data_IF_265475794010
#
_entry.id   IF_265475794010
#
_cell.length_a   1.000
_cell.length_b   1.000
_cell.length_c   1.000
_cell.angle_alpha   90.00
_cell.angle_beta   90.00
_cell.angle_gamma   90.00
#
_symmetry.space_group_name_H-M   'P 1'
#
loop_
_entity.id
_entity.type
_entity.pdbx_description
1 polymer ?
#
# COMPACT_ATOMS: atom_id res chain seq x y z
N UNK A 1 18.22 -75.82 41.72
CA UNK A 1 17.64 -74.22 42.67
C UNK A 1 17.72 -73.88 40.60
N UNK A 2 16.39 -73.81 40.13
CA UNK A 2 15.90 -73.08 38.84
C UNK A 2 15.69 -71.85 39.19
N UNK A 3 16.26 -70.57 37.96
CA UNK A 3 15.92 -69.92 38.33
C UNK A 3 14.94 -69.55 37.27
N UNK A 4 13.75 -68.75 37.47
CA UNK A 4 12.42 -68.69 36.56
C UNK A 4 13.08 -67.06 36.11
N UNK A 5 12.95 -66.88 35.33
CA UNK A 5 13.08 -65.99 34.03
C UNK A 5 11.59 -65.29 33.91
N UNK A 6 11.30 -64.15 34.78
CA UNK A 6 9.88 -63.54 34.54
C UNK A 6 9.84 -63.18 32.88
N UNK A 7 9.28 -63.07 31.56
CA UNK A 7 8.83 -62.30 30.75
C UNK A 7 7.97 -61.28 30.47
N UNK A 8 8.09 -60.18 30.75
CA UNK A 8 7.12 -59.17 30.86
C UNK A 8 6.73 -58.76 28.96
N UNK A 9 5.64 -58.91 28.66
CA UNK A 9 5.29 -59.04 27.44
C UNK A 9 4.44 -57.19 28.18
N UNK A 10 5.21 -56.20 26.70
CA UNK A 10 4.53 -54.84 27.49
C UNK A 10 3.35 -54.22 26.01
N UNK A 11 2.23 -54.29 26.20
CA UNK A 11 1.59 -54.13 25.48
C UNK A 11 1.43 -52.60 24.22
N UNK A 12 1.59 -53.11 23.36
CA UNK A 12 1.71 -52.33 21.92
C UNK A 12 0.41 -51.44 22.30
N UNK A 13 0.57 -50.37 22.26
CA UNK A 13 -0.91 -49.19 22.49
C UNK A 13 -0.70 -48.79 21.14
N UNK A 14 -1.56 -49.01 19.87
CA UNK A 14 -1.72 -48.43 18.85
C UNK A 14 -2.34 -47.07 18.80
N UNK A 15 -1.62 -46.27 18.90
CA UNK A 15 -2.56 -44.82 18.75
C UNK A 15 -3.15 -44.75 17.44
N UNK A 16 -4.49 -44.76 17.20
CA UNK A 16 -5.29 -44.65 15.82
C UNK A 16 -5.46 -42.79 15.57
N UNK A 17 -4.50 -42.39 14.91
CA UNK A 17 -4.47 -41.04 14.91
C UNK A 17 -5.55 -40.46 13.92
N UNK A 18 -6.99 -40.51 14.27
CA UNK A 18 -7.83 -39.63 13.96
C UNK A 18 -7.80 -38.40 13.15
N UNK A 19 -7.15 -38.16 12.20
CA UNK A 19 -7.22 -37.20 10.97
C UNK A 19 -8.83 -36.46 11.29
N UNK A 20 -8.27 -35.75 12.08
CA UNK A 20 -9.96 -34.90 11.88
C UNK A 20 -9.72 -34.11 10.99
N UNK A 21 -10.50 -33.92 9.71
CA UNK A 21 -10.24 -32.81 9.00
C UNK A 21 -10.99 -31.63 9.19
N UNK A 22 -10.08 -30.85 9.52
CA UNK A 22 -10.47 -29.13 9.96
C UNK A 22 -11.81 -28.84 8.56
N UNK A 23 -12.90 -28.36 9.05
CA UNK A 23 -14.12 -28.32 8.24
C UNK A 23 -13.45 -27.16 8.20
N UNK A 24 -13.48 -26.19 6.74
CA UNK A 24 -13.16 -25.29 6.47
C UNK A 24 -14.11 -24.57 6.50
N UNK A 25 -13.99 -23.56 7.84
CA UNK A 25 -15.12 -22.31 7.77
C UNK A 25 -15.67 -21.60 6.58
N UNK A 26 -16.93 -21.08 6.75
CA UNK A 26 -17.47 -21.46 4.68
C UNK A 26 -17.00 -19.77 4.45
N UNK A 27 -17.11 -20.21 3.65
CA UNK A 27 -15.84 -18.15 3.13
C UNK A 27 -16.60 -17.42 3.27
N UNK A 28 -16.87 -16.44 3.65
CA UNK A 28 -17.53 -15.10 3.92
C UNK A 28 -18.80 -14.77 2.31
N UNK A 29 -19.90 -15.09 2.35
CA UNK A 29 -21.04 -14.78 1.19
C UNK A 29 -20.84 -12.90 0.93
N UNK A 30 -19.78 -12.70 0.07
CA UNK A 30 -19.70 -11.11 -0.60
C UNK A 30 -20.16 -11.36 -1.48
N UNK A 31 -21.16 -9.85 -2.04
CA UNK A 31 -21.36 -9.68 -3.34
C UNK A 31 -20.71 -8.42 -4.14
N UNK A 32 -20.62 -8.46 -5.37
CA UNK A 32 -19.92 -7.55 -5.98
C UNK A 32 -21.12 -5.81 -5.55
N UNK A 33 -20.78 -5.15 -5.78
CA UNK A 33 -21.29 -3.73 -5.95
C UNK A 33 -21.82 -3.41 -7.08
N UNK A 34 -21.80 -3.55 -7.89
CA UNK A 34 -21.72 -3.36 -9.34
C UNK A 34 -20.96 -4.13 -10.48
N UNK A 35 -21.36 -5.06 -10.41
CA UNK A 35 -20.86 -6.12 -11.77
C UNK A 35 -20.87 -5.98 -12.75
N UNK A 36 -21.25 -5.24 -12.99
CA UNK A 36 -20.99 -4.52 -14.98
C UNK A 36 -20.44 -3.48 -15.11
N UNK A 37 -19.85 -2.86 -14.47
CA UNK A 37 -19.08 -1.66 -14.21
C UNK A 37 -17.52 -1.88 -13.63
N UNK A 38 -17.37 -3.40 -12.86
CA UNK A 38 -16.34 -3.97 -12.61
C UNK A 38 -15.55 -4.18 -14.16
N UNK A 39 -14.15 -3.98 -14.33
CA UNK A 39 -13.22 -4.61 -15.25
C UNK A 39 -13.53 -6.48 -15.45
N UNK A 40 -13.76 -6.47 -16.38
CA UNK A 40 -13.26 -7.81 -17.02
C UNK A 40 -11.90 -8.63 -16.18
N UNK A 41 -11.49 -9.61 -16.40
CA UNK A 41 -10.24 -10.13 -15.66
C UNK A 41 -9.52 -9.43 -17.27
N UNK A 42 -10.30 -10.13 -18.63
CA UNK A 42 -9.16 -9.66 -20.13
C UNK A 42 -8.88 -8.32 -20.07
N UNK A 43 -9.85 -7.21 -19.83
CA UNK A 43 -9.74 -5.96 -19.79
C UNK A 43 -8.58 -5.30 -18.89
N UNK A 44 -7.98 -6.02 -17.66
CA UNK A 44 -7.88 -5.77 -16.76
C UNK A 44 -6.09 -6.28 -17.10
N UNK A 45 -5.86 -7.76 -17.61
CA UNK A 45 -5.14 -7.92 -18.01
C UNK A 45 -4.27 -7.18 -19.31
N UNK A 46 -4.85 -6.98 -20.32
CA UNK A 46 -4.43 -6.13 -21.53
C UNK A 46 -4.44 -4.38 -21.08
N UNK A 47 -4.58 -4.05 -19.98
CA UNK A 47 -4.41 -2.50 -19.56
C UNK A 47 -2.92 -2.94 -18.88
N UNK A 48 -2.94 -3.64 -17.85
CA UNK A 48 -1.40 -3.90 -17.12
C UNK A 48 -0.44 -4.00 -18.11
N UNK A 49 -0.54 -5.02 -19.47
CA UNK A 49 0.10 -5.84 -20.39
C UNK A 49 0.82 -3.91 -21.58
N UNK A 50 -0.34 -3.37 -21.30
CA UNK A 50 0.16 -2.11 -21.98
C UNK A 50 1.17 -1.21 -21.51
N UNK A 51 1.19 -1.66 -20.35
CA UNK A 51 2.56 -0.56 -19.38
C UNK A 51 3.43 -1.15 -19.08
N UNK A 52 4.45 -0.36 -18.87
CA UNK A 52 5.81 -0.74 -18.56
C UNK A 52 6.02 -1.75 -16.75
N UNK A 53 6.58 -1.87 -16.33
CA UNK A 53 6.90 -2.76 -15.14
C UNK A 53 6.43 -1.79 -14.04
N UNK A 54 5.60 -1.62 -13.46
CA UNK A 54 5.38 -0.16 -12.33
C UNK A 54 6.44 -0.80 -10.93
N UNK A 55 7.79 0.37 -11.49
CA UNK A 55 8.23 -0.02 -10.01
C UNK A 55 8.64 1.76 -9.41
N UNK A 56 8.60 1.54 -7.79
CA UNK A 56 8.42 3.09 -7.71
C UNK A 56 8.29 2.92 -6.09
N UNK A 57 8.06 4.21 -5.36
CA UNK A 57 7.65 3.98 -3.79
C UNK A 57 6.50 4.81 -3.66
N UNK A 58 5.86 4.57 -2.01
CA UNK A 58 4.97 5.47 -1.37
C UNK A 58 5.71 6.71 -1.11
N UNK A 59 4.96 7.76 -1.72
CA UNK A 59 5.77 8.86 -1.68
C UNK A 59 5.24 10.23 -0.87
N UNK A 60 5.67 10.99 -0.24
CA UNK A 60 5.48 12.25 0.21
C UNK A 60 6.62 12.69 0.48
N UNK A 61 6.65 14.60 0.36
CA UNK A 61 8.18 14.78 0.40
C UNK A 61 8.62 15.04 1.86
N UNK A 62 9.92 15.14 2.27
CA UNK A 62 10.71 14.80 3.27
C UNK A 62 10.54 15.79 4.54
N UNK A 63 9.82 17.17 4.02
CA UNK A 63 9.46 18.45 4.65
C UNK A 63 8.21 18.03 5.16
N UNK A 64 6.98 16.84 4.38
CA UNK A 64 5.57 16.95 5.42
C UNK A 64 5.86 15.73 6.27
N UNK A 65 4.97 16.05 7.27
CA UNK A 65 5.13 15.19 8.38
C UNK A 65 3.56 13.79 8.14
N UNK A 66 2.85 14.26 7.54
CA UNK A 66 1.48 13.70 7.02
C UNK A 66 0.79 14.47 5.59
N UNK A 67 -0.01 13.80 5.11
CA UNK A 67 -0.71 14.40 4.17
C UNK A 67 -1.30 16.18 4.12
N UNK A 68 -1.38 16.24 5.07
CA UNK A 68 -2.41 16.94 5.58
C UNK A 68 -1.27 18.31 5.48
N UNK A 69 0.28 18.09 5.84
CA UNK A 69 1.29 18.82 5.59
C UNK A 69 1.75 19.04 4.03
N UNK A 70 1.55 18.19 3.65
CA UNK A 70 1.22 17.69 1.79
C UNK A 70 0.98 18.52 1.03
N UNK A 71 -0.69 18.85 1.57
CA UNK A 71 -1.60 19.40 0.25
C UNK A 71 -2.00 20.58 0.96
N UNK A 72 -1.64 21.35 2.05
CA UNK A 72 -2.09 22.50 2.62
C UNK A 72 -1.25 23.59 1.73
N UNK A 73 -1.93 24.17 1.67
CA UNK A 73 -1.05 26.05 0.38
C UNK A 73 -0.29 26.51 1.30
N UNK A 74 -0.22 26.25 3.05
CA UNK A 74 0.89 27.22 3.61
C UNK A 74 2.54 26.09 3.94
N UNK A 75 2.30 24.87 3.07
CA UNK A 75 3.08 24.06 3.46
C UNK A 75 3.53 23.27 2.06
N UNK A 76 2.18 23.70 1.14
CA UNK A 76 3.16 22.65 0.00
C UNK A 76 4.35 23.01 -0.86
N UNK A 77 5.27 21.70 -0.54
CA UNK A 77 6.58 22.32 -1.03
C UNK A 77 7.01 21.62 -2.55
N UNK A 78 6.97 22.23 -3.52
CA UNK A 78 6.71 21.78 -4.77
C UNK A 78 8.37 21.92 -5.09
N UNK A 79 9.32 22.74 -4.35
CA UNK A 79 10.65 22.56 -4.91
C UNK A 79 11.37 20.80 -4.33
N UNK A 80 11.02 20.66 -2.99
CA UNK A 80 11.52 19.28 -2.89
C UNK A 80 10.84 18.23 -3.34
N UNK A 81 9.61 18.34 -3.69
CA UNK A 81 8.85 17.10 -4.28
C UNK A 81 9.77 17.11 -5.77
N UNK A 82 9.70 18.33 -6.70
CA UNK A 82 11.22 17.94 -7.78
C UNK A 82 11.80 17.15 -7.57
N UNK A 83 13.02 17.91 -6.58
CA UNK A 83 14.27 17.23 -6.21
C UNK A 83 13.79 15.71 -5.80
N UNK A 84 13.26 15.38 -5.23
CA UNK A 84 12.84 14.15 -4.76
C UNK A 84 12.63 13.00 -5.57
N UNK A 85 11.48 13.39 -6.54
CA UNK A 85 11.00 13.05 -7.61
C UNK A 85 12.30 12.65 -8.38
N UNK A 86 13.08 13.44 -8.81
CA UNK A 86 14.15 13.17 -9.48
C UNK A 86 15.15 12.24 -8.83
N UNK A 87 15.74 12.04 -7.27
CA UNK A 87 16.24 11.10 -6.81
C UNK A 87 15.85 9.72 -7.52
N UNK A 88 13.95 9.43 -7.21
CA UNK A 88 13.54 8.22 -7.46
C UNK A 88 13.89 8.04 -9.15
N UNK A 89 13.66 9.01 -9.93
CA UNK A 89 14.23 8.99 -11.50
C UNK A 89 15.49 8.46 -11.96
N UNK A 90 16.77 8.61 -11.09
CA UNK A 90 17.79 8.52 -10.68
C UNK A 90 17.82 6.79 -10.64
N UNK A 91 17.00 6.57 -10.04
CA UNK A 91 17.29 4.82 -9.64
C UNK A 91 16.17 4.16 -10.87
N UNK A 92 15.37 4.86 -11.89
CA UNK A 92 14.82 4.01 -12.46
C UNK A 92 13.52 3.88 -11.84
N UNK A 93 13.05 4.64 -10.73
CA UNK A 93 11.31 4.49 -10.57
C UNK A 93 10.83 5.35 -11.56
N UNK A 94 9.33 4.79 -11.52
CA UNK A 94 8.37 5.24 -13.08
C UNK A 94 7.22 4.99 -12.07
N UNK A 95 7.10 5.26 -10.93
CA UNK A 95 5.87 5.06 -10.35
C UNK A 95 5.91 5.43 -8.57
N UNK A 96 4.68 6.75 -8.36
CA UNK A 96 4.57 6.84 -6.96
C UNK A 96 3.21 6.38 -6.59
N UNK A 97 3.11 6.10 -5.07
CA UNK A 97 1.74 5.96 -4.53
C UNK A 97 1.72 6.86 -3.80
N UNK A 98 0.72 7.79 -3.65
CA UNK A 98 0.37 9.25 -2.94
C UNK A 98 -0.88 8.85 -2.09
N UNK A 99 -0.88 9.66 -1.18
CA UNK A 99 -2.32 9.80 -0.37
C UNK A 99 -2.84 11.06 -0.56
N UNK A 100 -3.91 11.15 -0.38
CA UNK A 100 -4.79 12.58 -0.81
C UNK A 100 -5.10 12.61 0.83
N UNK A 101 -6.17 13.99 1.42
CA UNK A 101 -6.87 13.74 2.53
C UNK A 101 -7.81 14.70 2.01
N UNK A 102 -8.86 14.26 2.86
CA UNK A 102 -10.51 14.98 2.61
C UNK A 102 -10.39 16.19 3.57
N UNK A 103 -9.50 16.71 4.80
CA UNK A 103 -9.93 17.64 5.20
C UNK A 103 -8.82 18.70 5.27
N UNK A 104 -7.51 18.75 3.89
CA UNK A 104 -6.56 19.37 3.03
C UNK A 104 -7.67 20.20 2.08
N UNK A 105 -8.50 18.84 1.50
CA UNK A 105 -9.16 19.23 0.45
C UNK A 105 -10.65 20.43 1.18
N UNK A 106 -11.21 19.73 1.99
CA UNK A 106 -12.17 20.72 2.82
C UNK A 106 -11.81 22.09 3.20
N UNK A 107 -10.85 22.56 3.35
CA UNK A 107 -9.88 23.58 3.64
C UNK A 107 -10.32 24.68 2.47
N UNK A 108 -9.63 24.12 1.62
CA UNK A 108 -9.50 24.55 -0.03
C UNK A 108 -9.49 23.63 -1.28
N UNK A 109 -10.63 23.73 -1.35
CA UNK A 109 -11.22 22.28 -2.95
C UNK A 109 -10.01 23.00 -4.05
N UNK A 110 -10.22 24.23 -4.25
CA UNK A 110 -9.83 24.36 -5.63
C UNK A 110 -8.33 24.36 -5.56
N UNK A 111 -8.11 25.24 -4.53
CA UNK A 111 -6.16 24.99 -4.61
C UNK A 111 -5.85 23.71 -4.40
N UNK A 112 -6.61 22.60 -3.34
CA UNK A 112 -5.95 21.26 -3.45
C UNK A 112 -5.90 20.60 -4.68
N UNK A 113 -6.97 20.77 -5.68
CA UNK A 113 -6.88 20.62 -6.32
C UNK A 113 -5.60 21.37 -7.74
N UNK A 114 -5.48 22.25 -7.50
CA UNK A 114 -3.85 22.61 -8.47
C UNK A 114 -2.96 22.33 -7.84
N UNK A 115 -2.64 22.25 -6.53
CA UNK A 115 -1.90 21.64 -6.32
C UNK A 115 -1.49 20.58 -6.03
N UNK A 116 -2.33 18.98 -6.11
CA UNK A 116 -2.72 17.90 -7.41
C UNK A 116 -2.52 17.95 -8.63
N UNK A 117 -2.32 18.80 -9.45
CA UNK A 117 -1.83 19.25 -10.80
C UNK A 117 -0.62 19.25 -10.86
N UNK A 118 -0.55 20.22 -9.91
CA UNK A 118 1.26 20.33 -9.95
C UNK A 118 2.18 19.75 -9.64
N UNK A 119 1.91 18.38 -8.41
CA UNK A 119 2.29 17.73 -8.43
C UNK A 119 2.41 16.88 -9.31
N UNK A 120 1.56 15.89 -10.14
CA UNK A 120 1.08 15.49 -11.59
C UNK A 120 2.11 16.17 -12.73
N UNK A 121 2.62 17.43 -12.65
CA UNK A 121 3.40 17.87 -13.22
C UNK A 121 4.53 17.81 -13.31
N UNK A 122 5.08 17.89 -12.05
CA UNK A 122 6.33 17.51 -11.25
C UNK A 122 6.70 16.23 -11.56
N UNK A 123 5.50 15.37 -11.42
CA UNK A 123 5.98 13.90 -11.81
C UNK A 123 5.85 13.71 -12.95
N UNK A 124 4.78 13.78 -13.64
CA UNK A 124 5.32 14.09 -15.12
C UNK A 124 6.26 14.39 -16.06
N UNK A 125 7.35 15.21 -15.21
CA UNK A 125 8.48 15.91 -15.53
C UNK A 125 9.82 14.61 -15.59
N UNK A 126 9.66 14.09 -14.41
CA UNK A 126 10.41 13.01 -13.96
C UNK A 126 10.03 11.83 -14.43
N UNK A 127 9.14 11.50 -15.51
CA UNK A 127 8.78 10.29 -16.39
C UNK A 127 7.44 9.21 -15.43
N UNK A 128 7.06 10.23 -14.06
CA UNK A 128 6.86 9.35 -13.18
C UNK A 128 4.93 8.98 -13.56
N UNK A 129 4.34 7.81 -13.06
CA UNK A 129 2.69 7.76 -13.24
C UNK A 129 2.42 8.08 -11.55
N UNK A 130 1.46 8.07 -11.29
CA UNK A 130 0.99 8.34 -10.10
C UNK A 130 -0.33 7.00 -10.03
N UNK A 131 0.02 6.35 -9.03
CA UNK A 131 -1.24 5.80 -7.77
C UNK A 131 -2.07 6.90 -7.11
N UNK A 132 -3.09 7.24 -6.84
CA UNK A 132 -3.68 8.26 -5.68
C UNK A 132 -4.77 7.27 -4.95
N UNK A 133 -4.08 7.80 -3.84
CA UNK A 133 -5.09 7.27 -1.94
C UNK A 133 -6.06 8.00 -2.17
N UNK A 134 -7.01 7.40 -1.58
CA UNK A 134 -8.18 8.15 -0.98
C UNK A 134 -8.08 8.82 0.60
N UNK A 135 -8.41 7.24 0.98
CA UNK A 135 -8.89 7.09 2.58
C UNK A 135 -7.76 6.30 3.21
N UNK A 136 -7.50 6.71 4.39
CA UNK A 136 -6.40 5.57 5.01
C UNK A 136 -6.86 5.57 6.51
N UNK A 137 -6.98 4.51 7.21
CA UNK A 137 -7.68 4.12 8.52
C UNK A 137 -6.15 3.94 9.18
N UNK A 138 -4.90 4.47 8.78
CA UNK A 138 -3.50 4.44 9.54
C UNK A 138 -3.28 5.40 10.69
N UNK A 139 -2.81 5.44 11.85
CA UNK A 139 -2.70 5.72 12.93
C UNK A 139 -3.16 7.31 13.55
N UNK A 140 -3.12 8.31 13.34
CA UNK A 140 -3.72 9.09 14.05
C UNK A 140 -4.99 9.43 13.79
N UNK A 141 -6.09 9.31 14.50
CA UNK A 141 -7.28 9.06 14.47
C UNK A 141 -8.38 10.33 14.15
N UNK A 142 -7.72 11.38 14.65
CA UNK A 142 -8.06 12.94 14.80
C UNK A 142 -7.55 14.11 14.22
N UNK A 143 -7.29 13.89 12.48
CA UNK A 143 -6.90 14.97 11.94
C UNK A 143 -7.80 15.84 11.67
N UNK A 144 -6.99 17.33 11.53
CA UNK A 144 -6.89 18.34 12.13
C UNK A 144 -6.54 19.84 10.35
N UNK A 145 -7.01 20.31 10.14
CA UNK A 145 -6.64 21.41 9.29
C UNK A 145 -5.32 22.32 9.96
N UNK A 146 -4.66 23.12 9.14
CA UNK A 146 -3.31 24.15 9.84
C UNK A 146 -2.43 23.67 10.25
N UNK A 147 -1.63 24.10 11.43
CA UNK A 147 -0.18 23.32 11.72
C UNK A 147 -0.36 21.96 12.05
N UNK A 148 0.73 21.66 11.83
CA UNK A 148 0.84 19.69 11.90
C UNK A 148 1.73 19.41 13.09
N UNK A 149 1.77 18.84 14.04
CA UNK A 149 2.66 18.59 15.11
C UNK A 149 3.97 18.30 14.55
N UNK A 150 5.26 18.33 15.67
CA UNK A 150 6.40 18.21 15.36
C UNK A 150 6.33 16.72 15.32
N UNK A 151 8.01 15.81 14.63
CA UNK A 151 7.57 14.51 14.77
C UNK A 151 8.36 14.19 15.93
N UNK A 152 7.82 13.22 16.88
CA UNK A 152 8.41 12.72 17.78
C UNK A 152 9.63 11.54 17.53
N UNK A 153 10.87 11.76 17.93
CA UNK A 153 12.00 11.37 18.11
C UNK A 153 11.83 9.42 18.49
N UNK A 154 11.89 8.69 16.98
CA UNK A 154 12.61 7.41 17.14
C UNK A 154 10.80 6.66 16.45
N UNK A 155 9.83 7.23 16.65
CA UNK A 155 8.50 6.97 16.17
C UNK A 155 8.34 7.14 14.74
N UNK A 156 7.86 5.82 14.56
CA UNK A 156 7.70 5.57 13.08
C UNK A 156 6.43 6.34 12.73
N UNK A 157 6.32 7.46 11.84
CA UNK A 157 4.94 7.75 11.44
C UNK A 157 3.78 8.85 12.86
N UNK A 158 4.65 9.29 13.58
CA UNK A 158 4.42 9.61 14.61
C UNK A 158 3.13 10.85 14.12
N UNK A 159 3.23 11.42 12.80
CA UNK A 159 2.34 12.46 12.86
C UNK A 159 1.33 12.07 11.94
N UNK A 160 1.44 10.94 11.22
CA UNK A 160 0.78 10.32 9.96
C UNK A 160 -0.67 10.41 10.69
N UNK A 161 -1.76 10.91 9.60
CA UNK A 161 -2.98 10.96 10.02
C UNK A 161 -3.86 9.73 9.18
N UNK A 162 -5.43 9.69 9.83
CA UNK A 162 -6.36 8.91 9.16
C UNK A 162 -7.03 9.49 8.36
N UNK A 163 -7.46 9.55 6.83
CA UNK A 163 -8.46 9.69 6.89
C UNK A 163 -9.82 8.68 6.25
N UNK A 164 -11.12 9.06 6.39
CA UNK A 164 -11.20 10.33 6.94
C UNK A 164 -11.20 9.65 8.42
N UNK A 165 -10.92 10.23 9.58
CA UNK A 165 -10.74 10.50 10.90
C UNK A 165 -12.07 9.38 11.50
N UNK A 166 -11.71 8.73 12.53
CA UNK A 166 -12.54 7.69 13.47
C UNK A 166 -13.65 8.10 13.74
N UNK A 167 -14.29 9.31 13.63
CA UNK A 167 -15.81 9.53 14.00
C UNK A 167 -16.42 9.52 12.47
N UNK A 168 -16.04 9.97 11.47
CA UNK A 168 -16.51 10.53 10.17
C UNK A 168 -16.60 8.60 9.91
N UNK A 169 -15.86 7.76 9.93
CA UNK A 169 -15.94 5.83 9.63
C UNK A 169 -17.15 5.47 10.47
N UNK A 170 -17.53 6.13 11.71
CA UNK A 170 -18.15 5.23 12.39
C UNK A 170 -19.86 5.84 12.27
N UNK A 171 -19.98 7.07 11.79
CA UNK A 171 -21.30 7.80 11.43
C UNK A 171 -21.81 8.18 9.87
N UNK A 172 -22.14 6.98 9.17
CA UNK A 172 -22.69 6.82 8.26
C UNK A 172 -23.40 8.19 7.84
N UNK A 173 -23.44 9.30 8.65
CA UNK A 173 -24.20 10.71 8.31
C UNK A 173 -23.57 11.18 7.48
N UNK A 174 -21.72 11.16 8.20
CA UNK A 174 -21.07 12.01 7.76
C UNK A 174 -20.35 11.79 6.53
N UNK A 175 -20.81 10.74 5.47
CA UNK A 175 -20.42 9.71 4.46
C UNK A 175 -20.59 10.42 3.15
N UNK A 176 -21.72 11.63 3.06
CA UNK A 176 -22.19 13.03 1.89
C UNK A 176 -20.82 13.78 1.36
N UNK A 177 -20.05 14.54 2.35
CA UNK A 177 -19.23 15.49 2.84
C UNK A 177 -17.84 14.22 2.10
N UNK A 178 -17.80 13.13 2.32
CA UNK A 178 -16.70 12.39 2.11
C UNK A 178 -17.41 12.40 0.18
N UNK A 179 -18.54 11.62 0.41
CA UNK A 179 -18.73 11.54 -1.08
C UNK A 179 -18.30 13.48 -1.81
N UNK A 180 -18.97 13.98 -1.54
CA UNK A 180 -18.45 15.37 -2.31
C UNK A 180 -17.24 15.74 -2.75
N UNK A 181 -16.20 14.92 -1.59
CA UNK A 181 -14.30 15.37 -1.85
C UNK A 181 -14.20 14.19 -3.25
N UNK A 182 -14.26 13.44 -2.57
CA UNK A 182 -14.50 12.30 -4.00
C UNK A 182 -14.75 12.23 -5.07
N UNK A 183 -15.93 12.23 -5.05
CA UNK A 183 -16.48 12.88 -6.72
C UNK A 183 -15.91 13.75 -7.46
N UNK A 184 -15.75 15.06 -7.10
CA UNK A 184 -15.19 15.86 -7.17
C UNK A 184 -13.57 15.81 -7.57
N UNK A 185 -12.99 15.42 -6.72
CA UNK A 185 -11.38 14.90 -7.18
C UNK A 185 -11.69 13.72 -8.18
N UNK A 186 -11.91 12.86 -7.90
CA UNK A 186 -11.83 11.80 -9.03
C UNK A 186 -12.31 12.60 -10.20
N UNK A 187 -13.63 12.83 -10.31
CA UNK A 187 -14.24 13.44 -11.71
C UNK A 187 -13.54 14.26 -12.24
N UNK A 188 -12.58 15.32 -11.77
CA UNK A 188 -11.58 16.20 -12.30
C UNK A 188 -10.22 15.41 -12.78
N UNK A 189 -10.31 14.23 -12.33
CA UNK A 189 -8.70 13.64 -12.72
C UNK A 189 -8.93 12.35 -13.80
N UNK A 190 -10.40 11.63 -13.74
CA UNK A 190 -10.76 10.37 -14.07
C UNK A 190 -10.40 10.56 -15.58
N UNK A 191 -9.85 11.39 -16.10
CA UNK A 191 -8.98 11.25 -18.26
C UNK A 191 -7.74 11.65 -17.57
N UNK A 192 -7.11 11.67 -16.84
CA UNK A 192 -5.95 12.26 -16.53
C UNK A 192 -4.98 10.71 -17.05
N UNK A 193 -3.88 10.78 -17.78
CA UNK A 193 -2.93 9.64 -17.85
C UNK A 193 -2.09 9.45 -17.29
N UNK A 194 -1.76 11.09 -16.41
CA UNK A 194 -0.70 10.93 -15.03
C UNK A 194 -0.93 9.84 -14.62
N UNK A 195 -2.60 10.01 -13.56
CA UNK A 195 -3.09 9.37 -12.66
C UNK A 195 -3.33 7.50 -13.88
N UNK A 196 -2.41 6.61 -12.84
CA UNK A 196 -2.50 5.23 -13.60
C UNK A 196 -3.24 4.00 -12.74
N UNK A 197 -3.59 4.40 -11.58
CA UNK A 197 -4.45 3.75 -10.54
C UNK A 197 -4.92 4.82 -9.43
N UNK A 198 -6.29 3.88 -9.01
CA UNK A 198 -7.09 4.90 -8.03
C UNK A 198 -6.94 3.96 -6.96
N UNK A 199 -6.19 3.91 -5.98
CA UNK A 199 -6.31 3.00 -4.33
C UNK A 199 -7.31 3.84 -3.57
N UNK A 200 -8.79 3.30 -3.50
CA UNK A 200 -9.52 3.50 -3.14
C UNK A 200 -9.21 4.03 -1.46
N UNK A 201 -9.04 3.61 -0.73
CA UNK A 201 -8.90 2.77 0.49
C UNK A 201 -7.73 2.17 1.24
N UNK A 202 -6.72 2.79 2.06
CA UNK A 202 -5.29 1.98 2.04
C UNK A 202 -5.85 2.13 3.57
N UNK A 203 -5.51 0.28 3.57
CA UNK A 203 -5.92 -0.96 4.75
C UNK A 203 -6.36 -0.38 5.53
N UNK A 204 -7.95 -0.69 4.84
CA UNK A 204 -9.19 -0.07 5.58
C UNK A 204 -9.17 -1.87 6.79
N UNK A 205 -9.77 -1.12 7.87
CA UNK A 205 -9.93 -2.40 8.88
C UNK A 205 -8.16 -1.94 10.08
N UNK A 206 -7.39 -1.35 9.95
CA UNK A 206 -6.39 -0.89 10.81
C UNK A 206 -6.76 0.22 11.83
N UNK A 207 -5.95 0.22 12.82
CA UNK A 207 -5.96 0.92 14.00
C UNK A 207 -7.71 0.48 14.83
N UNK A 208 -7.27 -1.01 14.69
CA UNK A 208 -8.39 -1.77 15.07
C UNK A 208 -10.13 -1.58 14.89
N UNK A 209 -10.40 -1.10 13.72
CA UNK A 209 -11.88 -0.68 13.11
C UNK A 209 -11.94 -1.55 12.61
N UNK A 210 -11.36 -2.89 12.06
CA UNK A 210 -11.68 -3.94 11.75
C UNK A 210 -12.77 -3.58 10.79
N UNK A 211 -13.90 -4.33 10.64
CA UNK A 211 -15.00 -4.79 9.97
C UNK A 211 -16.05 -3.28 10.21
N UNK A 212 -15.80 -2.44 11.12
CA UNK A 212 -16.74 -0.96 11.18
C UNK A 212 -16.24 -0.45 9.54
N UNK A 213 -14.94 -0.37 9.29
CA UNK A 213 -14.52 0.47 7.37
C UNK A 213 -15.34 -0.68 6.38
N UNK A 214 -16.17 -1.18 6.49
CA UNK A 214 -16.54 -1.88 5.65
C UNK A 214 -17.73 -1.27 5.17
N UNK A 215 -18.65 -0.47 5.57
CA UNK A 215 -20.13 0.71 5.32
C UNK A 215 -19.12 1.80 4.26
N UNK A 216 -17.41 2.52 4.90
CA UNK A 216 -17.34 2.68 3.81
C UNK A 216 -16.65 2.83 3.00
N UNK A 217 -16.19 1.75 2.89
CA UNK A 217 -15.54 1.24 2.15
C UNK A 217 -16.51 0.24 0.96
N UNK A 218 -18.09 0.36 1.27
CA UNK A 218 -18.59 -0.66 0.33
C UNK A 218 -18.80 1.08 -0.42
N UNK A 219 -19.00 2.34 0.12
CA UNK A 219 -19.53 3.65 -0.39
C UNK A 219 -18.67 4.08 -1.52
N UNK A 220 -16.87 3.85 -0.89
CA UNK A 220 -16.19 4.29 -1.81
C UNK A 220 -15.99 3.70 -3.26
N UNK A 221 -15.94 2.40 -3.56
CA UNK A 221 -16.05 1.66 -4.49
C UNK A 221 -18.19 2.11 -5.04
N UNK A 222 -18.80 2.28 -4.60
CA UNK A 222 -19.98 2.94 -5.27
C UNK A 222 -20.04 3.83 -5.86
N UNK A 223 -19.21 5.41 -5.06
CA UNK A 223 -18.49 6.43 -5.62
C UNK A 223 -17.40 6.58 -6.93
N UNK A 224 -16.70 5.38 -6.69
CA UNK A 224 -15.71 5.38 -7.89
C UNK A 224 -16.57 4.61 -9.05
N UNK A 225 -17.72 3.78 -8.86
CA UNK A 225 -18.26 3.01 -9.97
C UNK A 225 -19.26 4.52 -10.80
N UNK A 226 -19.89 5.42 -9.67
CA UNK A 226 -20.47 6.46 -10.21
C UNK A 226 -19.72 7.34 -11.22
N UNK A 227 -18.56 7.65 -11.09
CA UNK A 227 -17.44 8.38 -11.52
C UNK A 227 -16.84 8.02 -12.78
N UNK A 228 -17.11 6.23 -12.36
CA UNK A 228 -15.99 5.62 -13.94
C UNK A 228 -15.19 6.09 -14.28
N UNK A 229 -13.98 6.85 -14.08
CA UNK A 229 -12.72 7.13 -14.16
C UNK A 229 -12.13 5.66 -15.39
N UNK A 230 -11.69 6.37 -16.45
CA UNK A 230 -10.72 5.58 -17.32
C UNK A 230 -9.30 4.56 -16.46
N UNK A 231 -9.07 5.05 -15.20
CA UNK A 231 -8.36 4.64 -14.85
C UNK A 231 -8.57 3.07 -13.81
N UNK A 232 -8.33 1.99 -13.75
CA UNK A 232 -8.63 0.82 -12.56
C UNK A 232 -8.79 1.53 -11.10
N UNK A 233 -9.53 0.70 -10.64
CA UNK A 233 -9.87 1.04 -8.98
C UNK A 233 -9.36 -0.18 -8.21
N UNK A 234 -8.79 0.23 -7.00
CA UNK A 234 -8.34 -1.26 -6.25
C UNK A 234 -8.50 -0.57 -4.93
N UNK A 235 -8.60 -1.92 -4.05
CA UNK A 235 -8.51 -1.36 -2.43
C UNK A 235 -6.91 -2.55 -2.19
N UNK A 236 -6.15 -2.13 -1.54
CA UNK A 236 -5.32 -3.38 -1.28
C UNK A 236 -5.13 -4.28 -0.32
N UNK A 237 -5.10 -5.36 -0.06
CA UNK A 237 -5.30 -6.37 0.72
C UNK A 237 -3.95 -6.59 1.75
N UNK A 238 -3.96 -6.46 2.94
CA UNK A 238 -3.02 -6.25 3.91
C UNK A 238 -2.84 -7.31 4.70
N UNK A 239 -4.43 -7.24 5.70
CA UNK A 239 -3.81 -8.49 6.60
C UNK A 239 -4.93 -9.53 6.47
N UNK A 240 -4.11 -10.60 6.56
CA UNK A 240 -4.36 -11.79 6.21
C UNK A 240 -5.77 -12.70 6.94
N UNK A 241 -6.10 -12.01 8.01
CA UNK A 241 -6.80 -12.80 8.93
C UNK A 241 -8.34 -11.70 8.98
N UNK A 242 -8.50 -10.76 7.84
CA UNK A 242 -9.60 -9.76 7.46
C UNK A 242 -10.22 -10.31 6.43
N UNK A 243 -11.13 -11.85 6.28
CA UNK A 243 -11.33 -12.50 5.43
C UNK A 243 -12.61 -12.00 4.70
N UNK A 244 -13.24 -11.27 5.35
CA UNK A 244 -14.61 -10.40 4.50
C UNK A 244 -14.31 -9.47 4.08
N UNK A 245 -13.57 -8.36 5.05
CA UNK A 245 -12.51 -7.09 3.63
C UNK A 245 -12.32 -8.08 2.84
N UNK A 246 -11.27 -8.72 3.06
CA UNK A 246 -10.13 -9.16 1.76
C UNK A 246 -11.13 -9.43 0.56
N UNK A 247 -11.98 -10.54 0.86
CA UNK A 247 -12.85 -10.98 0.06
C UNK A 247 -13.65 -9.76 -0.44
N UNK A 248 -14.23 -8.87 0.02
CA UNK A 248 -14.58 -7.86 -0.52
C UNK A 248 -14.14 -6.88 -1.53
N UNK A 249 -13.09 -5.97 -1.12
CA UNK A 249 -11.68 -5.76 -1.69
C UNK A 249 -11.33 -6.80 -3.16
N UNK A 250 -10.67 -7.66 -3.46
CA UNK A 250 -10.48 -8.59 -4.19
C UNK A 250 -11.61 -8.60 -5.46
N UNK A 251 -13.37 -8.87 -4.45
CA UNK A 251 -14.46 -8.74 -5.38
C UNK A 251 -14.87 -7.63 -6.29
N UNK A 252 -14.34 -6.53 -5.73
CA UNK A 252 -14.37 -4.89 -6.26
C UNK A 252 -13.50 -4.19 -7.17
N UNK A 253 -12.28 -4.95 -7.06
CA UNK A 253 -11.18 -4.36 -7.49
C UNK A 253 -11.26 -4.94 -9.04
N UNK A 254 -10.78 -3.77 -9.63
CA UNK A 254 -10.64 -4.15 -11.32
C UNK A 254 -9.23 -4.84 -11.30
N UNK A 255 -7.73 -4.90 -10.20
CA UNK A 255 -7.07 -4.89 -10.35
C UNK A 255 -6.75 -5.36 -8.89
N UNK A 256 -5.78 -6.25 -8.38
CA UNK A 256 -5.49 -6.41 -7.18
C UNK A 256 -4.21 -5.75 -6.43
N UNK A 257 -4.37 -5.19 -5.95
CA UNK A 257 -3.30 -4.79 -4.89
C UNK A 257 -3.25 -4.81 -3.56
N UNK A 258 -1.97 -4.91 -3.21
CA UNK A 258 -1.52 -6.11 -1.71
C UNK A 258 -0.67 -5.12 -0.64
N UNK A 259 -0.45 -5.48 0.10
CA UNK A 259 0.80 -5.54 0.86
C UNK A 259 1.70 -6.62 1.85
N UNK A 260 2.85 -6.77 1.88
CA UNK A 260 3.38 -7.51 2.17
C UNK A 260 4.89 -7.54 2.65
N UNK A 261 5.36 -7.09 4.02
CA UNK A 261 6.29 -6.95 4.71
C UNK A 261 7.38 -7.93 4.89
N UNK A 262 6.80 -9.51 4.93
CA UNK A 262 7.83 -10.53 5.39
C UNK A 262 8.19 -11.07 4.78
N UNK A 263 9.38 -11.66 4.55
CA UNK A 263 10.44 -12.33 3.50
C UNK A 263 10.20 -12.95 2.54
N UNK A 264 10.66 -13.53 1.61
CA UNK A 264 10.73 -13.76 0.04
C UNK A 264 9.65 -14.95 0.21
N UNK A 265 9.79 -15.95 0.83
CA UNK A 265 8.85 -17.16 1.63
C UNK A 265 7.43 -17.08 1.44
N UNK A 266 7.09 -16.13 2.33
CA UNK A 266 6.14 -15.80 2.80
C UNK A 266 5.15 -14.77 1.62
N UNK A 267 6.19 -14.03 0.95
CA UNK A 267 5.68 -13.36 -0.28
C UNK A 267 5.12 -14.27 -1.50
N UNK A 268 6.24 -15.64 -1.46
CA UNK A 268 5.84 -16.07 -2.09
C UNK A 268 4.23 -17.05 -2.18
N UNK A 269 4.24 -16.81 -0.82
CA UNK A 269 2.76 -17.81 -0.66
C UNK A 269 1.49 -16.72 -0.34
N UNK A 270 1.80 -15.81 -0.35
CA UNK A 270 0.62 -14.65 -1.20
C UNK A 270 0.41 -14.70 -2.36
N UNK A 271 1.54 -14.61 -3.26
CA UNK A 271 1.77 -14.32 -4.28
C UNK A 271 0.49 -15.58 -5.30
N UNK A 272 0.66 -17.08 -4.72
CA UNK A 272 0.14 -18.32 -4.74
C UNK A 272 -1.31 -17.44 -4.73
N UNK A 273 -1.76 -17.38 -3.27
CA UNK A 273 -2.81 -16.66 -3.07
C UNK A 273 -4.23 -15.83 -3.99
N UNK A 274 -3.24 -14.80 -4.64
CA UNK A 274 -3.84 -13.51 -5.30
C UNK A 274 -3.76 -13.75 -6.97
N UNK A 275 -2.68 -14.75 -7.35
CA UNK A 275 -2.97 -15.62 -8.51
C UNK A 275 -4.08 -15.67 -8.64
N UNK A 276 -4.89 -16.72 -8.10
CA UNK A 276 -6.60 -17.53 -8.23
C UNK A 276 -7.37 -16.73 -8.22
N UNK A 277 -7.14 -14.94 -8.65
CA UNK A 277 -7.91 -13.93 -9.22
C UNK A 277 -8.08 -13.89 -10.33
N UNK A 278 -6.93 -14.63 -11.30
CA UNK A 278 -6.53 -14.21 -12.78
C UNK A 278 -6.71 -12.97 -13.07
N UNK A 279 -6.33 -11.74 -12.03
CA UNK A 279 -6.11 -10.36 -12.28
C UNK A 279 -4.96 -9.68 -12.11
N UNK A 280 -4.27 -9.11 -12.79
CA UNK A 280 -2.68 -8.21 -12.58
C UNK A 280 -2.91 -8.28 -11.07
N UNK A 281 -1.23 -7.75 -10.54
CA UNK A 281 -1.18 -7.97 -8.82
C UNK A 281 -0.27 -6.53 -8.90
N UNK A 282 -0.16 -5.45 -7.82
CA UNK A 282 0.54 -4.41 -7.74
C UNK A 282 0.68 -4.52 -6.10
N UNK A 283 2.04 -5.16 -5.42
CA UNK A 283 2.52 -4.66 -4.15
C UNK A 283 2.50 -3.66 -4.00
N UNK A 284 1.99 -2.87 -3.29
CA UNK A 284 2.05 -1.65 -3.06
C UNK A 284 2.05 -1.11 -1.89
N UNK A 285 3.42 -1.99 -1.01
CA UNK A 285 3.60 -1.98 0.11
C UNK A 285 4.45 -3.23 0.34
N UNK A 286 5.54 -3.15 0.49
CA UNK A 286 6.79 -3.58 0.49
C UNK A 286 8.10 -3.16 1.22
N UNK A 287 8.82 -3.88 1.56
CA UNK A 287 10.34 -3.27 2.06
C UNK A 287 10.69 -2.80 3.52
N UNK A 288 10.85 -3.77 4.42
CA UNK A 288 10.73 -3.62 5.58
C UNK A 288 12.52 -4.02 6.10
N UNK A 289 13.43 -3.87 6.13
CA UNK A 289 14.86 -4.13 6.10
C UNK A 289 15.19 -5.45 7.39
N UNK A 290 14.56 -4.71 8.42
CA UNK A 290 14.56 -5.71 9.66
C UNK A 290 13.68 -6.97 9.68
N UNK A 291 12.57 -7.23 8.94
CA UNK A 291 11.92 -8.18 8.50
C UNK A 291 12.26 -9.05 6.88
N UNK A 292 13.93 -8.77 6.57
CA UNK A 292 14.23 -9.54 5.57
C UNK A 292 13.49 -9.26 4.10
N UNK A 293 12.41 -8.47 4.64
CA UNK A 293 12.05 -7.85 2.86
C UNK A 293 12.34 -7.01 2.34
N UNK A 294 13.89 -7.10 1.61
CA UNK A 294 14.67 -5.98 0.86
C UNK A 294 14.68 -5.97 -0.81
N UNK A 295 14.71 -5.23 -1.07
CA UNK A 295 15.27 -4.97 -2.33
C UNK A 295 15.83 -5.86 -3.26
N UNK A 296 16.83 -6.08 -2.62
CA UNK A 296 17.52 -7.42 -3.20
C UNK A 296 16.88 -8.85 -3.06
N UNK A 297 16.08 -9.71 -2.25
CA UNK A 297 14.76 -10.61 -2.10
C UNK A 297 13.90 -10.42 -2.92
N UNK A 298 13.17 -9.23 -2.77
CA UNK A 298 11.53 -8.83 -3.23
C UNK A 298 11.96 -8.67 -4.69
N UNK A 299 12.51 -7.43 -4.81
CA UNK A 299 12.59 -7.13 -6.24
C UNK A 299 12.60 -8.47 -7.67
N UNK A 300 13.88 -8.70 -7.20
CA UNK A 300 13.71 -10.23 -8.08
C UNK A 300 12.18 -11.10 -8.46
N UNK A 301 11.76 -11.64 -7.03
CA UNK A 301 10.34 -12.25 -7.45
C UNK A 301 9.65 -11.63 -7.94
N UNK A 302 9.42 -10.12 -7.64
CA UNK A 302 8.37 -9.33 -8.24
C UNK A 302 8.66 -9.24 -9.68
N UNK A 303 9.65 -9.13 -9.97
CA UNK A 303 10.44 -8.60 -11.48
C UNK A 303 9.64 -9.79 -12.23
N UNK A 304 10.24 -11.07 -12.18
CA UNK A 304 9.79 -12.50 -12.69
C UNK A 304 8.63 -12.31 -12.65
N UNK A 305 7.83 -12.59 -11.79
CA UNK A 305 6.41 -12.86 -11.94
C UNK A 305 5.81 -11.13 -12.55
N UNK A 306 6.06 -10.07 -13.03
CA UNK A 306 6.04 -9.16 -13.38
C UNK A 306 4.22 -8.77 -12.73
N UNK A 307 4.66 -8.48 -11.52
CA UNK A 307 4.08 -7.78 -10.46
C UNK A 307 4.51 -6.24 -10.17
N UNK A 308 3.89 -5.56 -9.58
CA UNK A 308 4.09 -3.97 -9.53
C UNK A 308 4.66 -4.23 -8.10
N UNK A 309 5.85 -2.87 -8.22
CA UNK A 309 6.63 -3.02 -7.00
C UNK A 309 7.01 -1.86 -6.37
N UNK A 310 6.07 -1.65 -5.54
CA UNK A 310 6.11 -0.25 -4.76
C UNK A 310 6.34 0.05 -3.31
N UNK A 311 7.80 0.13 -2.89
CA UNK A 311 8.02 0.34 -1.65
C UNK A 311 7.39 1.11 -0.70
N UNK A 312 7.43 0.93 0.71
CA UNK A 312 7.19 2.17 1.54
C UNK A 312 8.46 2.86 1.75
N UNK A 313 8.49 4.48 1.91
CA UNK A 313 9.47 4.89 2.10
C UNK A 313 10.87 5.25 0.85
N UNK A 314 10.72 6.76 0.55
CA UNK A 314 11.59 7.40 -0.45
C UNK A 314 12.53 7.75 0.14
N UNK A 315 12.12 9.31 0.76
CA UNK A 315 13.47 9.27 1.55
C UNK A 315 13.21 10.16 3.16
N UNK A 316 14.26 9.66 3.45
CA UNK A 316 14.29 10.08 5.38
C UNK A 316 13.99 11.57 5.75
N UNK A 317 12.58 11.45 6.44
CA UNK A 317 11.69 13.03 6.40
C UNK A 317 11.48 12.88 7.71
N UNK A 318 10.40 13.65 7.58
CA UNK A 318 9.34 13.96 9.19
C UNK A 318 8.35 12.72 9.52
N UNK A 319 8.58 12.15 8.50
CA UNK A 319 7.24 10.86 8.58
C UNK A 319 8.58 9.74 9.09
N UNK A 320 9.74 9.93 9.46
CA UNK A 320 10.28 8.72 10.80
C UNK A 320 10.08 7.30 9.98
N UNK A 321 10.16 7.21 8.55
CA UNK A 321 10.19 5.52 8.20
C UNK A 321 11.25 5.16 8.29
N UNK A 322 12.63 5.66 8.85
CA UNK A 322 13.54 4.80 8.98
C UNK A 322 13.83 4.22 10.29
N UNK A 323 12.90 4.67 11.25
CA UNK A 323 12.53 3.89 12.61
C UNK A 323 11.38 2.49 11.92
N UNK A 324 11.51 1.76 12.72
CA UNK A 324 10.43 0.24 12.54
C UNK A 324 9.28 1.05 13.84
N UNK A 325 8.11 0.51 13.02
CA UNK A 325 6.47 0.37 13.72
C UNK A 325 6.55 -0.15 15.04
N UNK A 326 7.13 -1.44 15.14
CA UNK A 326 7.59 -2.06 16.15
C UNK A 326 8.35 -2.09 17.20
N UNK A 327 9.46 -1.52 17.05
CA UNK A 327 10.53 -1.08 17.82
C UNK A 327 11.05 0.03 17.60
N UNK A 328 10.10 0.94 18.33
CA UNK A 328 10.14 2.40 18.26
C UNK A 328 11.60 2.94 19.51
N UNK A 329 12.27 3.75 19.12
CA UNK A 329 13.12 4.24 19.79
C UNK A 329 13.14 5.80 20.47
N UNK A 330 12.29 6.13 21.75
CA UNK A 330 11.86 7.18 21.73
C UNK A 330 13.03 7.57 22.50
N UNK A 331 13.96 7.50 22.27
CA UNK A 331 15.70 8.31 22.71
C UNK A 331 15.90 8.84 21.58
N UNK A 332 15.62 8.72 20.30
CA UNK A 332 15.52 9.43 18.97
C UNK A 332 17.45 8.96 18.71
N UNK A 333 17.73 9.66 17.72
CA UNK A 333 19.21 9.20 16.97
C UNK A 333 18.93 8.12 15.93
N UNK A 334 20.04 8.25 15.19
CA UNK A 334 20.24 7.21 14.10
C UNK A 334 19.86 5.89 14.21
N UNK A 335 19.01 5.05 13.87
CA UNK A 335 19.05 3.45 13.73
C UNK A 335 19.86 2.66 13.39
N UNK A 336 20.55 1.65 14.05
CA UNK A 336 21.61 1.26 13.03
C UNK A 336 21.70 0.90 11.59
N UNK A 337 20.10 -0.01 11.20
CA UNK A 337 19.32 -0.53 10.20
C UNK A 337 18.22 0.35 9.73
N UNK A 338 18.39 1.55 8.95
CA UNK A 338 17.22 2.14 8.68
C UNK A 338 15.75 1.15 8.05
N UNK A 339 14.87 1.04 8.36
CA UNK A 339 13.71 0.04 8.09
C UNK A 339 13.01 0.40 6.88
N UNK A 340 13.22 1.76 6.27
CA UNK A 340 12.21 1.49 4.67
C UNK A 340 13.06 2.46 3.46
N UNK A 341 13.13 3.83 4.29
CA UNK A 341 13.87 5.13 3.12
C UNK A 341 14.94 4.34 2.23
N UNK A 342 15.10 5.36 1.37
CA UNK A 342 16.95 4.80 0.32
C UNK A 342 17.21 5.99 0.52
N UNK A 343 16.96 7.24 0.92
CA UNK A 343 17.75 8.44 0.46
C UNK A 343 18.22 8.98 1.78
N UNK A 344 19.24 9.92 2.22
CA UNK A 344 19.00 10.97 2.70
C UNK A 344 18.30 12.18 2.09
N UNK A 345 17.94 13.20 3.03
CA UNK A 345 17.13 14.68 2.70
C UNK A 345 18.31 15.47 1.51
N UNK A 346 19.78 15.32 1.31
CA UNK A 346 20.69 15.58 0.27
C UNK A 346 20.43 14.62 -0.93
N UNK A 347 20.06 13.37 -1.15
CA UNK A 347 19.80 12.64 -2.13
C UNK A 347 20.92 11.88 -1.91
N UNK A 348 21.78 11.68 -1.06
CA UNK A 348 22.71 10.47 -0.54
C UNK A 348 22.13 9.39 -0.32
N UNK A 349 22.51 7.96 -0.91
CA UNK A 349 21.79 6.96 -0.52
C UNK A 349 21.98 6.40 0.77
N UNK A 350 21.12 5.99 1.29
CA UNK A 350 21.80 5.42 2.88
C UNK A 350 22.48 4.22 2.12
N UNK A 351 21.93 3.40 1.55
CA UNK A 351 22.84 2.35 1.40
C UNK A 351 22.86 1.87 -0.16
N UNK A 352 24.25 2.51 -1.18
CA UNK A 352 24.78 2.86 -2.39
C UNK A 352 24.59 1.32 -3.08
N UNK A 353 24.82 0.02 -2.42
CA UNK A 353 24.26 -1.12 -2.97
C UNK A 353 22.80 -1.55 -3.17
N UNK A 354 22.01 -0.75 -2.57
CA UNK A 354 20.77 -0.79 -2.90
C UNK A 354 20.15 -0.05 -3.79
N UNK A 355 21.19 1.25 -4.11
CA UNK A 355 20.32 1.95 -5.65
C UNK A 355 20.97 1.56 -6.92
N UNK A 356 21.83 1.38 -6.26
CA UNK A 356 22.79 0.27 -7.63
C UNK A 356 22.44 -0.44 -8.09
N UNK A 357 21.32 -1.75 -7.35
CA UNK A 357 20.92 -2.71 -7.67
C UNK A 357 19.42 -2.99 -8.01
N UNK A 358 18.45 -1.45 -7.70
CA UNK A 358 17.43 -1.12 -7.65
C UNK A 358 18.07 -0.40 -9.44
N UNK A 359 18.35 0.56 -9.58
CA UNK A 359 19.07 1.07 -11.26
C UNK A 359 19.41 -0.41 -12.14
N UNK A 360 19.87 -1.51 -11.81
CA UNK A 360 20.17 -2.53 -12.83
C UNK A 360 18.81 -3.27 -12.82
N UNK A 361 18.38 -3.66 -11.68
CA UNK A 361 17.18 -4.50 -12.27
C UNK A 361 15.59 -3.76 -13.15
N UNK A 362 16.05 -2.41 -12.55
CA UNK A 362 15.14 -1.33 -13.84
C UNK A 362 15.39 -1.43 -15.12
N UNK A 363 16.84 -1.29 -15.03
CA UNK A 363 17.32 -1.18 -16.78
C UNK A 363 17.18 -3.12 -17.41
N UNK A 364 17.40 -3.37 -16.91
CA UNK A 364 17.11 -4.68 -17.47
C UNK A 364 16.12 -5.16 -18.31
N UNK A 365 15.99 -5.73 -19.55
CA UNK A 365 14.71 -6.12 -20.23
C UNK A 365 14.01 -7.15 -19.61
N UNK A 366 12.71 -7.37 -19.72
CA UNK A 366 12.21 -8.01 -19.44
C UNK A 366 12.41 -10.00 -19.49
N UNK A 367 12.93 -10.74 -18.64
CA UNK A 367 13.27 -11.87 -19.22
C UNK A 367 12.71 -12.68 -19.33
N UNK A 368 12.56 -12.93 -21.19
CA UNK A 368 11.50 -13.68 -21.59
C UNK A 368 11.31 -15.38 -20.84
N UNK A 369 10.11 -15.09 -20.27
CA UNK A 369 9.74 -16.72 -19.84
C UNK A 369 10.06 -17.81 -21.08
N UNK A 370 10.95 -18.86 -20.87
CA UNK A 370 11.48 -19.87 -22.15
C UNK A 370 10.31 -20.61 -21.64
N UNK A 371 9.54 -20.74 -22.99
CA UNK A 371 8.00 -21.34 -22.63
C UNK A 371 8.27 -22.83 -22.74
#
# INVERSE_FOLDING_TARGET
>A
MRKLSNLVVLPLLIFFVTATASAQAPKPKVKPIDKGKIWTVDKANKWYAEHKWMIGANFIPSTAINQLEMWQADTFDPATIDKELGYAEGIGFNTMRVFLHSVAYGVDPKGFKSRMNKYLEIANKHHIQTILVFFDDCWNPNPKPGKQPAPKAGIHNSGWAQDPGVREVKDPKQFNQLEGYFKDVMGEFKHDKRVILWDLYNEPGNSTKRDTSLALLTKVFTWARDVNPDQPVSVGLWAWDFEKLNAFQALNSDIITYHEYEDEKSHERVLQLLKTHGRPLICTEYMARSRNSTFQTILPLLKKENIGAINWGLVAGKTNTIYAWDTPMPQGGEPKLWFHDIFHKDGTPYKPEETSFIKQITTQPKTETLK
#
